data_IF_686066885347
#
_entry.id   IF_686066885347
#
_cell.length_a   1.000
_cell.length_b   1.000
_cell.length_c   1.000
_cell.angle_alpha   90.00
_cell.angle_beta   90.00
_cell.angle_gamma   90.00
#
_symmetry.space_group_name_H-M   'P 1'
#
loop_
_entity.id
_entity.type
_entity.pdbx_description
1 polymer ?
#
# COMPACT_ATOMS: atom_id res chain seq x y z
N UNK A 1 9.64 13.46 13.91
CA UNK A 1 10.17 12.97 12.43
C UNK A 1 8.77 12.27 11.79
N UNK A 2 8.57 13.10 10.66
CA UNK A 2 7.40 12.19 9.90
C UNK A 2 7.96 11.77 8.43
N UNK A 3 7.55 10.57 8.12
CA UNK A 3 8.72 9.77 7.00
C UNK A 3 7.08 9.63 6.15
N UNK A 4 7.37 9.56 4.87
CA UNK A 4 6.67 9.82 3.26
C UNK A 4 7.83 8.77 2.73
N UNK A 5 6.92 8.16 1.83
CA UNK A 5 7.29 7.05 0.89
C UNK A 5 6.72 7.60 -0.51
N UNK A 6 7.70 7.90 -1.25
CA UNK A 6 6.77 8.19 -2.61
C UNK A 6 7.31 7.82 -3.75
N UNK A 7 5.93 7.25 -4.71
CA UNK A 7 6.58 6.16 -5.73
C UNK A 7 5.47 7.20 -7.02
N UNK A 8 6.25 7.00 -8.28
CA UNK A 8 5.46 7.16 -9.69
C UNK A 8 4.82 6.23 -10.05
N UNK A 9 3.44 6.55 -10.55
CA UNK A 9 2.19 5.26 -11.15
C UNK A 9 1.93 5.84 -12.46
N UNK A 10 0.91 4.87 -13.16
CA UNK A 10 0.21 5.65 -14.70
C UNK A 10 -1.03 5.71 -13.98
N UNK A 11 -1.72 5.47 -13.13
CA UNK A 11 -3.22 5.43 -12.76
C UNK A 11 -3.08 5.85 -11.53
N UNK A 12 -3.26 7.27 -11.16
CA UNK A 12 -3.72 7.70 -9.15
C UNK A 12 -5.24 7.28 -8.61
N UNK A 13 -6.10 6.88 -9.78
CA UNK A 13 -7.73 6.37 -9.91
C UNK A 13 -7.00 4.66 -9.00
N UNK A 14 -6.78 4.03 -9.77
CA UNK A 14 -6.19 2.40 -9.54
C UNK A 14 -5.82 2.58 -7.92
N UNK A 15 -4.74 3.25 -7.90
CA UNK A 15 -3.73 3.01 -6.77
C UNK A 15 -4.68 3.75 -5.41
N UNK A 16 -5.57 5.00 -5.80
CA UNK A 16 -6.40 5.31 -4.49
C UNK A 16 -7.29 4.12 -4.38
N UNK A 17 -8.06 3.75 -5.04
CA UNK A 17 -8.97 2.63 -4.81
C UNK A 17 -8.52 1.78 -4.30
N UNK A 18 -7.41 1.09 -4.70
CA UNK A 18 -6.72 -0.21 -4.11
C UNK A 18 -6.53 0.26 -2.57
N UNK A 19 -5.37 1.36 -2.27
CA UNK A 19 -5.02 1.99 -1.27
C UNK A 19 -6.26 2.28 0.01
N UNK A 20 -7.58 2.91 -0.86
CA UNK A 20 -8.88 3.17 0.22
C UNK A 20 -9.39 1.66 0.60
N UNK A 21 -9.67 1.25 -0.55
CA UNK A 21 -10.64 0.16 -0.41
C UNK A 21 -10.15 -1.36 -0.08
N UNK A 22 -9.01 -1.34 -0.31
CA UNK A 22 -8.33 -2.92 -0.24
C UNK A 22 -6.99 -2.80 1.53
N UNK A 23 -6.13 -1.77 1.61
CA UNK A 23 -5.65 -1.62 2.48
C UNK A 23 -6.50 -0.51 3.50
N UNK A 24 -7.08 -0.29 3.20
CA UNK A 24 -7.75 0.68 4.46
C UNK A 24 -7.24 1.86 4.85
N UNK A 25 -6.81 2.45 3.92
CA UNK A 25 -5.83 3.97 4.14
C UNK A 25 -7.09 5.22 3.52
N UNK A 26 -6.83 6.30 4.35
CA UNK A 26 -7.53 7.51 3.66
C UNK A 26 -6.62 8.16 3.27
N UNK A 27 -7.64 8.87 1.90
CA UNK A 27 -7.05 10.45 1.60
C UNK A 27 -7.01 11.31 2.28
N UNK A 28 -5.12 11.79 2.24
CA UNK A 28 -4.96 12.85 3.51
C UNK A 28 -4.91 14.16 2.31
N UNK A 29 -4.57 13.95 1.23
CA UNK A 29 -4.63 15.32 0.63
C UNK A 29 -4.42 14.71 -1.10
N UNK A 30 -4.17 15.47 -1.88
CA UNK A 30 -3.60 15.41 -3.37
C UNK A 30 -3.42 17.23 -4.15
N UNK A 31 -2.73 16.91 -5.35
CA UNK A 31 -2.30 18.34 -6.06
C UNK A 31 -2.85 17.65 -7.86
N UNK A 32 -3.75 18.28 -8.67
CA UNK A 32 -3.35 18.38 -10.06
C UNK A 32 -2.48 19.26 -10.65
N UNK A 33 -1.66 18.95 -11.99
CA UNK A 33 -1.00 20.26 -12.56
C UNK A 33 -0.17 20.70 -11.99
N UNK A 34 0.78 20.50 -10.59
CA UNK A 34 1.16 21.39 -10.08
C UNK A 34 2.51 20.84 -10.66
N UNK A 35 3.55 21.88 -11.66
CA UNK A 35 4.60 21.38 -12.06
C UNK A 35 4.90 20.34 -13.20
N UNK A 36 3.58 20.19 -13.58
CA UNK A 36 3.22 18.80 -14.88
C UNK A 36 3.22 17.57 -14.11
N UNK A 37 2.92 17.83 -12.72
CA UNK A 37 3.00 16.31 -11.60
C UNK A 37 1.63 16.71 -10.90
N UNK A 38 0.83 15.44 -11.09
CA UNK A 38 -0.29 15.19 -10.37
C UNK A 38 0.43 14.01 -9.13
N UNK A 39 -0.52 14.73 -8.33
CA UNK A 39 -0.52 13.58 -6.78
C UNK A 39 -1.51 13.33 -6.04
N UNK A 40 -1.25 12.54 -5.41
CA UNK A 40 -2.26 11.56 -4.44
C UNK A 40 -1.36 11.28 -3.10
N UNK A 41 -1.83 12.09 -1.46
CA UNK A 41 -1.23 11.56 -0.93
C UNK A 41 -2.55 10.54 0.27
N UNK A 42 -1.55 9.59 0.68
CA UNK A 42 -3.01 8.43 1.29
C UNK A 42 -2.50 7.92 2.68
N UNK A 43 -2.94 7.75 3.79
CA UNK A 43 -2.27 7.80 4.99
C UNK A 43 -3.22 6.97 5.71
N UNK A 44 -3.12 7.54 7.27
CA UNK A 44 -4.58 7.11 8.37
C UNK A 44 -3.78 8.34 9.11
N UNK A 45 -4.90 9.35 9.55
CA UNK A 45 -5.13 10.71 10.53
C UNK A 45 -4.11 10.58 11.46
N UNK A 46 -3.32 11.89 11.69
CA UNK A 46 -3.00 11.48 13.26
C UNK A 46 -1.31 10.54 12.78
N UNK A 47 -0.84 9.96 12.25
CA UNK A 47 0.26 8.99 11.93
C UNK A 47 1.23 10.10 11.62
N UNK A 48 2.54 9.49 11.70
CA UNK A 48 3.88 10.14 11.13
C UNK A 48 4.33 9.44 9.92
N UNK A 49 3.59 9.26 9.67
CA UNK A 49 4.29 8.13 7.90
C UNK A 49 2.77 8.42 6.98
N UNK A 50 3.00 8.81 6.07
CA UNK A 50 2.02 8.57 4.87
C UNK A 50 3.19 7.90 3.25
N UNK A 51 1.74 7.82 2.52
CA UNK A 51 2.78 7.44 1.22
C UNK A 51 2.04 8.78 0.14
N UNK A 52 2.95 8.74 -0.80
CA UNK A 52 2.48 9.79 -1.46
C UNK A 52 2.87 9.00 -3.24
N UNK A 53 1.75 9.39 -4.37
CA UNK A 53 1.67 8.65 -5.31
C UNK A 53 1.91 9.91 -6.52
N UNK A 54 2.44 9.76 -7.55
CA UNK A 54 2.63 10.78 -8.28
C UNK A 54 2.34 9.91 -9.75
N UNK A 55 1.97 11.49 -10.71
CA UNK A 55 1.92 10.89 -11.95
C UNK A 55 2.45 11.69 -12.83
N UNK A 56 2.90 12.24 -14.35
CA UNK A 56 3.40 13.24 -15.01
C UNK A 56 3.41 12.37 -16.29
N UNK A 57 3.66 13.26 -17.52
CA UNK A 57 4.01 12.24 -18.83
C UNK A 57 5.56 11.39 -18.79
N UNK A 58 5.85 11.52 -17.90
CA UNK A 58 7.05 10.43 -17.84
C UNK A 58 5.77 9.21 -17.27
N UNK A 59 6.52 7.62 -17.62
CA UNK A 59 6.36 6.65 -17.04
C UNK A 59 7.05 5.97 -16.40
N UNK A 60 6.05 5.56 -15.18
CA UNK A 60 7.34 4.58 -14.06
C UNK A 60 8.16 4.14 -14.96
N UNK A 61 9.79 3.85 -14.02
CA UNK A 61 10.59 3.01 -14.45
C UNK A 61 10.82 2.01 -13.39
N UNK A 62 9.85 1.86 -12.24
CA UNK A 62 9.97 0.98 -10.65
C UNK A 62 10.66 -0.51 -11.38
N UNK A 63 11.34 -1.10 -10.94
CA UNK A 63 12.25 -2.09 -10.54
C UNK A 63 11.82 -2.98 -9.42
N UNK A 64 11.10 -3.73 -8.96
CA UNK A 64 11.33 -4.05 -7.69
C UNK A 64 12.10 -5.64 -7.50
N UNK A 65 12.54 -6.17 -6.22
CA UNK A 65 13.02 -7.15 -6.10
C UNK A 65 11.92 -7.71 -5.45
N UNK A 66 11.64 -9.13 -5.51
CA UNK A 66 11.10 -10.25 -4.66
C UNK A 66 10.50 -9.55 -2.96
N UNK A 67 11.46 -9.25 -2.42
CA UNK A 67 11.88 -9.08 -1.13
C UNK A 67 11.06 -7.18 -0.62
N UNK A 68 10.97 -6.82 -1.86
CA UNK A 68 10.99 -5.06 -1.34
C UNK A 68 9.50 -5.37 -1.08
N UNK A 69 9.03 -4.87 -0.14
CA UNK A 69 7.48 -4.64 -0.11
C UNK A 69 7.36 -3.66 1.26
N UNK A 70 6.04 -3.02 1.42
CA UNK A 70 5.45 -2.47 2.38
C UNK A 70 4.82 -3.18 3.33
N UNK A 71 5.13 -3.03 4.68
CA UNK A 71 4.51 -3.65 5.61
C UNK A 71 3.86 -3.03 6.68
N UNK A 72 2.66 -3.77 6.88
CA UNK A 72 1.56 -3.03 7.55
C UNK A 72 1.37 -3.92 8.31
N UNK A 73 1.01 -2.79 9.99
CA UNK A 73 1.05 -4.00 10.65
C UNK A 73 -0.07 -3.32 11.40
N UNK A 74 -1.22 -4.50 11.71
CA UNK A 74 -2.31 -3.80 12.24
C UNK A 74 -2.21 -4.62 13.97
N UNK A 75 -3.35 -3.85 14.63
CA UNK A 75 -3.29 -4.13 15.75
C UNK A 75 -3.94 -5.57 16.83
N UNK A 76 -4.53 -6.02 15.58
CA UNK A 76 -5.30 -7.42 16.25
C UNK A 76 -5.79 -8.30 15.36
N UNK A 77 -5.76 -9.52 15.80
CA UNK A 77 -6.59 -10.93 14.54
C UNK A 77 -7.57 -10.29 14.00
N UNK A 78 -8.73 -9.91 15.08
CA UNK A 78 -9.41 -9.04 14.14
C UNK A 78 -10.06 -7.81 12.77
N UNK A 79 -8.92 -7.29 12.82
CA UNK A 79 -8.61 -6.45 11.83
C UNK A 79 -7.61 -6.87 10.86
N UNK A 80 -6.75 -7.97 11.06
CA UNK A 80 -6.00 -8.87 10.10
C UNK A 80 -7.36 -9.78 9.29
N UNK A 81 -8.00 -10.09 9.87
CA UNK A 81 -9.56 -10.98 9.64
C UNK A 81 -10.20 -9.97 8.99
N UNK A 82 -10.78 -8.67 8.64
CA UNK A 82 -10.91 -7.64 8.05
C UNK A 82 -10.38 -7.15 6.90
N UNK A 83 -9.13 -7.17 6.66
CA UNK A 83 -7.75 -7.02 5.98
C UNK A 83 -8.40 -8.13 4.47
N UNK A 84 -8.29 -9.17 5.41
CA UNK A 84 -8.74 -10.49 4.05
C UNK A 84 -9.64 -10.63 3.66
N UNK A 85 -11.01 -9.94 4.20
CA UNK A 85 -12.43 -10.00 4.01
C UNK A 85 -12.33 -8.86 2.84
N UNK A 86 -11.63 -7.98 2.64
CA UNK A 86 -11.36 -6.38 1.95
C UNK A 86 -10.90 -7.31 0.79
N UNK A 87 -9.92 -8.17 0.78
CA UNK A 87 -8.85 -8.55 -0.21
C UNK A 87 -9.54 -9.41 -0.74
N UNK A 88 -10.42 -10.50 -0.50
CA UNK A 88 -11.57 -11.27 -1.15
C UNK A 88 -12.52 -11.07 -1.87
N UNK A 89 -13.03 -9.81 -1.11
CA UNK A 89 -14.15 -9.30 -1.67
C UNK A 89 -13.71 -8.53 -3.00
N UNK A 90 -12.61 -7.81 -2.93
CA UNK A 90 -11.72 -7.24 -4.21
C UNK A 90 -11.32 -7.73 -5.22
N UNK A 91 -11.56 -9.20 -4.71
CA UNK A 91 -11.06 -10.36 -5.89
C UNK A 91 -9.19 -10.36 -6.68
N UNK A 92 -8.26 -9.97 -4.93
CA UNK A 92 -6.97 -9.56 -4.92
C UNK A 92 -7.09 -10.80 -4.80
N UNK A 93 -5.71 -11.72 -5.36
CA UNK A 93 -5.19 -12.51 -5.37
C UNK A 93 -4.20 -12.41 -4.06
N UNK A 94 -4.03 -13.34 -3.12
CA UNK A 94 -3.23 -13.82 -2.10
C UNK A 94 -1.81 -14.31 -2.58
N UNK A 95 -0.62 -13.64 -2.25
CA UNK A 95 0.57 -14.77 -3.24
C UNK A 95 1.31 -14.86 -2.15
N UNK A 96 1.91 -15.85 -2.08
CA UNK A 96 3.23 -16.56 -0.98
C UNK A 96 3.99 -15.60 -1.20
N UNK A 97 4.60 -15.79 0.13
CA UNK A 97 6.04 -14.65 -0.23
C UNK A 97 7.19 -15.37 -0.05
N UNK A 98 7.95 -14.95 -0.27
CA UNK A 98 9.38 -15.49 -0.78
C UNK A 98 10.26 -15.82 0.17
N UNK A 99 10.46 -14.97 1.27
CA UNK A 99 10.47 -15.02 2.39
C UNK A 99 10.08 -15.80 3.41
N UNK A 100 10.14 -16.86 4.29
CA UNK A 100 10.07 -17.95 4.87
C UNK A 100 9.23 -16.99 6.25
N UNK A 101 9.63 -15.93 6.70
CA UNK A 101 9.30 -15.29 7.58
C UNK A 101 8.16 -14.69 7.51
N UNK A 102 7.82 -14.46 6.00
CA UNK A 102 6.28 -13.93 5.93
C UNK A 102 4.94 -14.53 5.65
N UNK A 103 5.89 -15.71 4.77
CA UNK A 103 4.84 -16.89 4.84
C UNK A 103 3.96 -17.88 5.80
N UNK A 104 4.80 -17.65 7.21
CA UNK A 104 4.07 -18.01 9.02
C UNK A 104 3.52 -16.48 9.43
N UNK A 105 4.15 -15.50 9.08
CA UNK A 105 4.10 -13.86 9.65
C UNK A 105 2.70 -13.07 9.00
N UNK A 106 2.22 -13.07 7.75
CA UNK A 106 2.32 -12.25 6.86
C UNK A 106 1.29 -12.74 5.82
N UNK A 107 0.59 -11.74 5.26
CA UNK A 107 -0.75 -11.55 4.46
C UNK A 107 -0.12 -10.91 3.47
N UNK A 108 -0.01 -11.78 1.89
CA UNK A 108 0.96 -10.30 0.65
C UNK A 108 0.06 -10.79 -0.31
N UNK A 109 -0.18 -9.59 -1.00
CA UNK A 109 -0.87 -9.11 -2.02
C UNK A 109 0.32 -7.93 -2.78
N UNK A 110 -0.31 -7.99 -4.35
CA UNK A 110 0.43 -6.70 -5.00
C UNK A 110 -0.41 -5.71 -5.25
N UNK A 111 -0.14 -4.89 -5.35
CA UNK A 111 -0.73 -3.46 -5.41
C UNK A 111 -0.78 -2.85 -7.30
N UNK A 112 -1.99 -2.26 -7.91
CA UNK A 112 -2.10 -2.49 -9.14
C UNK A 112 -0.54 -2.29 -10.10
N UNK A 113 0.59 -1.87 -9.47
CA UNK A 113 1.70 -1.64 -10.29
C UNK A 113 2.62 -2.72 -9.66
N UNK A 114 2.20 -3.52 -9.52
CA UNK A 114 3.22 -4.90 -9.19
C UNK A 114 3.62 -4.91 -7.63
N UNK A 115 3.87 -3.67 -7.15
CA UNK A 115 4.51 -3.54 -5.55
C UNK A 115 4.07 -4.05 -4.46
N UNK A 116 5.28 -5.22 -3.47
CA UNK A 116 4.33 -6.28 -2.83
C UNK A 116 3.57 -4.96 -1.66
N UNK A 117 2.60 -5.71 -1.07
CA UNK A 117 1.97 -5.43 0.54
C UNK A 117 1.84 -6.62 1.10
N UNK A 118 2.49 -6.26 2.49
CA UNK A 118 2.06 -7.34 3.58
C UNK A 118 1.54 -6.77 4.85
N UNK A 119 0.14 -7.60 5.21
CA UNK A 119 -0.38 -7.18 6.44
C UNK A 119 0.24 -8.13 7.40
N UNK A 120 0.02 -8.13 9.05
CA UNK A 120 0.97 -8.71 9.73
C UNK A 120 -0.27 -7.89 11.30
N UNK A 121 -0.04 -8.88 12.11
CA UNK A 121 0.11 -8.85 13.58
C UNK A 121 0.66 -7.82 14.05
N UNK A 122 0.88 -6.75 14.77
CA UNK A 122 1.71 -6.20 15.74
C UNK A 122 2.16 -7.35 16.78
N UNK A 123 3.24 -7.42 16.95
CA UNK A 123 4.16 -8.45 18.11
C UNK A 123 3.55 -7.97 19.33
N UNK A 124 2.94 -8.90 20.21
CA UNK A 124 2.41 -8.55 21.51
C UNK A 124 3.61 -8.85 22.39
N UNK A 125 3.67 -7.61 23.50
CA UNK A 125 5.23 -7.91 24.36
C UNK A 125 5.17 -8.30 25.37
#
# INVERSE_FOLDING_TARGET
MIFRYARHTLNLQRIEKFYTEIVGLDRLGGFENHDHYSGLILGLPGQNWHLEFTTSADKPKSIFNDDDMLVFYVNSRTELSEVKNRIELGNIKMEKPKNPYWVKNGIMISDPDGFKIIFTVTPSN
#
